data_IF_624065976860
#
_entry.id   IF_624065976860
#
_cell.length_a   1.000
_cell.length_b   1.000
_cell.length_c   1.000
_cell.angle_alpha   90.00
_cell.angle_beta   90.00
_cell.angle_gamma   90.00
#
_symmetry.space_group_name_H-M   'P 1'
#
loop_
_entity.id
_entity.type
_entity.pdbx_description
1 polymer ?
#
# COMPACT_ATOMS: atom_id res chain seq x y z
N UNK A 1 -9.87 -28.90 9.66
CA UNK A 1 -8.66 -29.18 10.84
C UNK A 1 -7.73 -28.03 10.22
N UNK A 2 -7.04 -28.86 8.89
CA UNK A 2 -6.15 -28.06 8.20
C UNK A 2 -6.48 -26.55 7.45
N UNK A 3 -7.26 -26.47 6.51
CA UNK A 3 -8.32 -25.48 6.63
C UNK A 3 -8.09 -24.40 7.20
N UNK A 4 -8.81 -24.70 8.43
CA UNK A 4 -8.43 -23.78 9.29
C UNK A 4 -7.02 -22.90 9.53
N UNK A 5 -5.70 -23.77 10.05
CA UNK A 5 -4.94 -23.39 9.99
C UNK A 5 -4.11 -22.40 8.59
N UNK A 6 -4.65 -23.03 7.36
CA UNK A 6 -4.04 -22.35 6.44
C UNK A 6 -5.07 -20.81 6.33
N UNK A 7 -6.40 -20.60 6.67
CA UNK A 7 -7.13 -19.69 6.48
C UNK A 7 -6.38 -18.41 7.89
N UNK A 8 -5.40 -19.16 9.24
CA UNK A 8 -5.44 -18.56 10.35
C UNK A 8 -4.13 -17.68 9.55
N UNK A 9 -3.47 -18.63 8.96
CA UNK A 9 -1.99 -18.24 8.47
C UNK A 9 -2.00 -17.01 7.09
N UNK A 10 -3.19 -17.20 6.14
CA UNK A 10 -2.86 -16.13 5.29
C UNK A 10 -3.37 -14.86 5.98
N UNK A 11 -4.43 -14.65 6.87
CA UNK A 11 -4.60 -13.80 7.56
C UNK A 11 -3.46 -12.70 8.46
N UNK A 12 -2.83 -13.88 8.87
CA UNK A 12 -1.75 -12.73 9.76
C UNK A 12 -0.50 -12.51 8.87
N UNK A 13 -0.44 -13.38 7.28
CA UNK A 13 0.69 -12.88 6.61
C UNK A 13 -0.01 -11.54 5.92
N UNK A 14 -1.49 -11.56 5.48
CA UNK A 14 -1.75 -10.44 4.90
C UNK A 14 -2.00 -9.13 5.90
N UNK A 15 -1.72 -9.35 7.36
CA UNK A 15 -2.00 -8.14 8.41
C UNK A 15 -0.60 -7.81 8.39
N UNK A 16 0.45 -8.79 8.67
CA UNK A 16 1.59 -8.69 8.34
C UNK A 16 2.42 -7.54 7.45
N UNK A 17 1.96 -8.22 6.16
CA UNK A 17 2.20 -7.25 5.21
C UNK A 17 1.99 -5.95 5.03
N UNK A 18 0.31 -5.33 5.59
CA UNK A 18 -0.29 -4.30 5.61
C UNK A 18 0.75 -3.30 6.76
N UNK A 19 1.21 -4.30 8.31
CA UNK A 19 1.83 -3.46 8.82
C UNK A 19 3.35 -2.55 8.52
N UNK A 20 3.84 -4.21 7.64
CA UNK A 20 5.32 -3.36 6.90
C UNK A 20 5.28 -2.23 6.12
N UNK A 21 3.63 -1.97 5.10
CA UNK A 21 3.25 -1.14 4.29
C UNK A 21 3.40 0.43 5.07
N UNK A 22 3.21 -0.15 6.47
CA UNK A 22 2.72 1.41 7.83
C UNK A 22 4.08 1.48 7.97
N UNK A 23 4.51 0.73 8.52
CA UNK A 23 6.15 1.21 8.87
C UNK A 23 6.81 1.90 7.82
N UNK A 24 7.00 1.41 6.43
CA UNK A 24 7.62 1.93 5.54
C UNK A 24 7.14 3.13 4.98
N UNK A 25 5.49 3.47 4.67
CA UNK A 25 5.01 5.01 5.19
C UNK A 25 5.45 6.13 6.43
N UNK A 26 5.43 5.04 7.43
CA UNK A 26 5.70 6.30 8.65
C UNK A 26 6.99 6.81 8.05
N UNK A 27 8.24 5.61 8.06
CA UNK A 27 9.58 5.59 8.20
C UNK A 27 9.98 6.63 6.90
N UNK A 28 9.04 7.09 5.93
CA UNK A 28 9.36 7.61 4.55
C UNK A 28 9.59 9.54 4.72
N UNK A 29 8.44 9.53 6.06
CA UNK A 29 8.50 11.20 6.12
C UNK A 29 7.63 11.78 5.56
N UNK A 30 6.61 11.39 5.12
CA UNK A 30 5.77 11.49 4.47
C UNK A 30 4.93 12.65 4.92
N UNK A 31 5.01 13.28 5.73
CA UNK A 31 4.43 14.65 6.46
C UNK A 31 5.49 15.88 6.05
N UNK A 32 6.11 15.59 5.05
CA UNK A 32 7.09 16.92 4.49
C UNK A 32 6.66 17.13 3.23
N UNK A 33 6.09 16.32 2.49
CA UNK A 33 5.28 16.70 0.97
C UNK A 33 3.91 17.40 1.22
N UNK A 34 3.36 18.44 1.03
CA UNK A 34 1.99 19.11 0.96
C UNK A 34 1.10 19.08 -0.59
N UNK A 35 2.12 18.78 -1.69
CA UNK A 35 1.85 18.53 -2.82
C UNK A 35 1.17 16.97 -3.23
N UNK A 36 1.18 16.21 -2.45
CA UNK A 36 0.61 14.52 -2.20
C UNK A 36 -0.23 14.54 -1.74
N UNK A 37 -1.07 15.63 -1.52
CA UNK A 37 -1.99 14.81 0.81
C UNK A 37 -2.96 14.24 -0.06
N UNK A 38 -3.22 14.31 -1.48
CA UNK A 38 -4.47 13.14 -1.36
C UNK A 38 -4.00 11.66 -1.61
N UNK A 39 -2.86 11.65 -2.24
CA UNK A 39 -2.50 10.41 -2.26
C UNK A 39 -1.73 9.64 -1.09
N UNK A 40 -0.84 10.56 -0.18
CA UNK A 40 -1.01 10.15 1.25
C UNK A 40 -2.13 9.86 2.18
N UNK A 41 -3.22 10.45 1.22
CA UNK A 41 -4.74 10.21 2.70
C UNK A 41 -5.12 8.84 2.04
N UNK A 42 -5.14 8.84 0.39
CA UNK A 42 -5.11 7.49 -0.24
C UNK A 42 -4.52 6.40 0.57
N UNK A 43 -2.92 6.22 0.39
CA UNK A 43 -2.38 5.42 1.34
C UNK A 43 -2.51 5.05 2.43
N UNK A 44 -2.37 6.01 3.48
CA UNK A 44 -3.05 6.11 4.66
C UNK A 44 -4.11 5.22 4.95
N UNK A 45 -5.08 6.18 4.69
CA UNK A 45 -6.45 5.60 4.37
C UNK A 45 -6.91 3.72 4.13
N UNK A 46 -5.92 3.62 3.12
CA UNK A 46 -5.94 1.76 3.00
C UNK A 46 -4.97 1.09 4.05
N UNK A 47 -3.94 1.56 4.31
CA UNK A 47 -3.15 1.18 5.39
C UNK A 47 -4.07 1.23 6.39
N UNK A 48 -4.75 1.90 7.13
CA UNK A 48 -5.26 1.99 8.12
C UNK A 48 -7.25 0.88 8.54
N UNK A 49 -7.21 1.45 7.53
CA UNK A 49 -8.56 0.25 7.15
C UNK A 49 -8.83 -1.07 6.80
N UNK A 50 -7.19 -1.40 6.34
CA UNK A 50 -7.08 -2.91 6.35
C UNK A 50 -6.19 -3.35 7.63
N UNK A 51 -5.72 -2.56 8.99
CA UNK A 51 -5.40 -2.75 10.01
C UNK A 51 -6.35 -2.84 10.74
N UNK A 52 -7.53 -1.86 11.07
CA UNK A 52 -8.76 -1.47 12.22
C UNK A 52 -9.58 -2.31 11.92
N UNK A 53 -9.97 -2.96 10.17
CA UNK A 53 -10.95 -3.80 9.99
C UNK A 53 -10.98 -5.09 10.56
N UNK A 54 -9.79 -5.94 9.76
CA UNK A 54 -9.72 -7.30 10.62
C UNK A 54 -9.43 -7.62 12.05
N UNK A 55 -8.87 -6.06 12.33
CA UNK A 55 -8.66 -6.90 13.98
C UNK A 55 -9.96 -6.55 14.44
N UNK A 56 -10.77 -5.62 14.21
CA UNK A 56 -12.40 -5.49 14.42
C UNK A 56 -13.20 -6.64 14.43
N UNK A 57 -13.08 -7.34 13.51
CA UNK A 57 -13.61 -8.57 12.54
C UNK A 57 -13.43 -9.88 13.96
N UNK A 58 -12.09 -9.78 14.07
CA UNK A 58 -11.13 -10.68 14.39
C UNK A 58 -11.70 -10.96 15.63
N UNK A 59 -11.92 -9.35 17.08
CA UNK A 59 -12.47 -9.35 18.18
C UNK A 59 -14.06 -10.00 18.29
N UNK A 60 -14.70 -9.48 16.92
CA UNK A 60 -16.11 -9.62 17.20
C UNK A 60 -16.47 -11.30 17.15
N UNK A 61 -15.63 -12.15 16.07
CA UNK A 61 -15.78 -13.42 16.26
C UNK A 61 -14.85 -13.93 17.83
N UNK A 62 -14.42 -13.48 18.57
CA UNK A 62 -13.99 -13.93 20.04
C UNK A 62 -14.83 -13.60 21.02
N UNK A 63 -16.11 -12.88 21.14
CA UNK A 63 -17.12 -12.55 21.76
C UNK A 63 -18.03 -13.25 21.15
N UNK A 64 -18.02 -14.15 20.74
CA UNK A 64 -19.42 -15.00 20.07
C UNK A 64 -20.35 -14.02 19.18
N UNK A 65 -20.18 -13.13 18.89
CA UNK A 65 -20.84 -12.06 17.79
C UNK A 65 -21.09 -12.88 16.86
N UNK A 66 -22.39 -13.28 16.31
CA UNK A 66 -22.63 -14.22 15.11
C UNK A 66 -22.41 -13.16 13.82
N UNK A 67 -21.43 -12.78 13.49
CA UNK A 67 -21.40 -11.68 12.44
C UNK A 67 -21.24 -12.27 10.83
N UNK A 68 -22.90 -11.93 10.00
CA UNK A 68 -23.42 -12.13 9.22
C UNK A 68 -22.31 -12.59 8.01
N UNK A 69 -22.41 -13.82 7.64
CA UNK A 69 -21.37 -14.09 6.37
C UNK A 69 -21.20 -13.07 5.42
N UNK A 70 -22.40 -11.90 5.10
CA UNK A 70 -22.75 -11.10 4.11
C UNK A 70 -21.66 -10.03 4.43
N UNK A 71 -21.77 -9.63 6.07
CA UNK A 71 -20.66 -8.90 6.40
C UNK A 71 -19.67 -8.64 5.98
N UNK A 72 -18.70 -9.95 6.32
CA UNK A 72 -17.47 -10.81 6.79
C UNK A 72 -16.91 -10.74 4.66
N UNK A 73 -17.46 -11.10 4.25
CA UNK A 73 -17.55 -10.85 2.56
C UNK A 73 -17.93 -9.50 2.38
N UNK A 74 -18.31 -8.35 2.75
CA UNK A 74 -18.58 -6.91 2.10
C UNK A 74 -17.48 -6.66 2.60
N UNK A 75 -16.62 -6.19 3.69
CA UNK A 75 -15.46 -6.31 4.32
C UNK A 75 -14.26 -6.73 3.09
N UNK A 76 -14.42 -8.10 3.03
CA UNK A 76 -13.50 -8.52 2.13
C UNK A 76 -12.85 -8.20 1.00
N UNK A 77 -14.34 -7.85 0.14
CA UNK A 77 -14.25 -7.47 -0.96
C UNK A 77 -14.06 -6.05 -1.35
N UNK A 78 -14.23 -5.29 0.01
CA UNK A 78 -14.04 -4.05 -0.35
C UNK A 78 -12.52 -3.86 0.03
N UNK A 79 -11.99 -4.78 1.10
CA UNK A 79 -10.36 -4.43 1.11
C UNK A 79 -9.20 -5.20 -0.21
N UNK A 80 -9.95 -6.04 -0.81
CA UNK A 80 -9.39 -6.21 -1.91
C UNK A 80 -9.55 -5.16 -3.27
N UNK A 81 -10.63 -4.87 -3.09
CA UNK A 81 -10.88 -3.75 -3.96
C UNK A 81 -9.83 -2.03 -3.77
N UNK A 82 -9.73 -2.13 -2.55
CA UNK A 82 -8.86 -0.92 -1.72
C UNK A 82 -7.32 -0.86 -2.38
N UNK A 83 -7.01 -2.66 -1.63
CA UNK A 83 -5.73 -2.51 -1.80
C UNK A 83 -5.04 -2.71 -3.26
N UNK A 84 -5.93 -3.46 -4.20
CA UNK A 84 -5.61 -3.64 -5.49
C UNK A 84 -5.54 -2.19 -6.31
N UNK A 85 -6.47 -1.54 -6.12
CA UNK A 85 -6.53 0.41 -6.53
C UNK A 85 -5.59 0.65 -6.31
N UNK A 86 -4.92 0.66 -5.04
CA UNK A 86 -4.11 1.99 -4.27
C UNK A 86 -2.62 1.12 -4.84
N UNK A 87 -2.48 -0.44 -4.35
CA UNK A 87 -1.29 -0.30 -5.13
C UNK A 87 -0.91 -0.28 -6.77
N UNK A 88 -2.36 -0.33 -7.68
CA UNK A 88 -1.97 -0.22 -9.37
C UNK A 88 -2.00 1.22 -9.34
N UNK A 89 -2.55 2.47 -8.68
CA UNK A 89 -2.29 3.85 -8.69
C UNK A 89 -0.82 4.02 -7.60
N UNK A 90 -0.30 3.66 -6.89
CA UNK A 90 1.46 4.25 -6.38
C UNK A 90 1.72 3.43 -7.97
N UNK A 91 1.77 1.83 -8.26
CA UNK A 91 3.28 1.52 -9.27
C UNK A 91 2.47 2.14 -11.02
N UNK A 92 1.48 2.72 -11.08
CA UNK A 92 1.52 3.52 -11.92
C UNK A 92 2.27 4.71 -12.36
N UNK A 93 1.75 5.62 -11.15
CA UNK A 93 2.11 6.85 -10.47
C UNK A 93 3.78 7.06 -10.08
N UNK A 94 4.35 5.92 -10.03
CA UNK A 94 5.75 5.93 -10.00
C UNK A 94 6.49 5.75 -11.52
N UNK A 95 5.39 4.88 -12.21
CA UNK A 95 6.17 4.66 -13.70
C UNK A 95 6.01 5.53 -14.68
N UNK A 96 4.80 6.57 -14.66
CA UNK A 96 4.46 7.93 -14.82
C UNK A 96 5.86 8.70 -14.56
N UNK A 97 6.43 8.80 -13.48
CA UNK A 97 7.38 9.77 -12.87
C UNK A 97 8.59 9.49 -13.24
N UNK A 98 8.95 8.34 -13.63
CA UNK A 98 9.92 7.79 -14.30
C UNK A 98 10.55 7.66 -15.30
N UNK A 99 9.19 7.87 -16.32
CA UNK A 99 9.26 7.87 -17.78
C UNK A 99 9.06 9.24 -17.80
N UNK A 100 9.03 10.28 -17.15
CA UNK A 100 8.40 11.94 -17.29
C UNK A 100 10.36 12.64 -17.01
N UNK A 101 10.89 11.45 -15.88
CA UNK A 101 12.43 12.05 -15.64
C UNK A 101 13.25 11.13 -16.66
N UNK A 102 12.96 10.17 -17.39
CA UNK A 102 13.99 9.78 -18.57
C UNK A 102 13.84 11.01 -19.78
N UNK A 103 12.85 11.69 -20.31
CA UNK A 103 12.12 12.40 -20.99
C UNK A 103 13.31 13.73 -20.72
N UNK A 104 13.22 14.06 -19.44
CA UNK A 104 14.37 15.50 -19.33
C UNK A 104 15.74 15.26 -19.20
N UNK A 105 16.22 13.95 -18.76
CA UNK A 105 17.40 13.52 -18.83
C UNK A 105 18.44 13.54 -19.96
N UNK A 106 17.50 13.51 -21.09
CA UNK A 106 17.89 13.40 -22.67
C UNK A 106 18.03 14.71 -22.88
N UNK A 107 17.53 15.68 -22.70
CA UNK A 107 17.66 17.06 -22.94
C UNK A 107 18.47 17.75 -22.23
N UNK A 108 18.76 17.82 -21.03
CA UNK A 108 19.54 18.51 -20.15
C UNK A 108 21.43 18.63 -20.37
N UNK A 109 21.81 17.45 -21.32
CA UNK A 109 23.38 17.26 -21.56
C UNK A 109 23.49 18.90 -22.33
N UNK A 110 23.23 19.94 -22.46
CA UNK A 110 23.54 20.90 -23.11
C UNK A 110 23.90 22.11 -22.11
N UNK A 111 23.20 22.21 -21.26
CA UNK A 111 23.72 23.64 -20.35
C UNK A 111 23.58 23.52 -18.80
N UNK A 112 24.73 23.33 -18.37
CA UNK A 112 25.49 23.74 -17.18
C UNK A 112 25.26 25.50 -16.41
N UNK A 113 24.45 25.43 -15.33
CA UNK A 113 25.51 26.27 -14.33
C UNK A 113 25.58 26.12 -12.70
N UNK A 114 26.72 25.91 -12.89
CA UNK A 114 27.01 25.53 -11.65
C UNK A 114 26.60 26.65 -10.94
N UNK A 115 26.29 26.43 -8.94
CA UNK A 115 26.44 27.32 -7.55
C UNK A 115 24.97 26.93 -6.66
N UNK A 116 23.90 26.09 -6.99
CA UNK A 116 23.44 25.83 -6.29
C UNK A 116 22.97 24.23 -5.80
N UNK A 117 23.79 23.40 -6.08
CA UNK A 117 24.20 22.04 -5.94
C UNK A 117 23.80 21.43 -5.35
N UNK A 118 24.13 21.40 -3.86
CA UNK A 118 24.42 20.71 -2.84
C UNK A 118 22.92 20.04 -2.37
N UNK A 119 21.76 21.03 -2.13
CA UNK A 119 20.55 21.28 -1.52
C UNK A 119 19.67 20.30 -2.43
N UNK A 120 19.89 21.20 -3.89
CA UNK A 120 18.99 20.71 -5.13
C UNK A 120 19.20 19.04 -5.15
N UNK A 121 20.65 18.36 -5.15
CA UNK A 121 20.82 17.44 -5.22
C UNK A 121 20.50 16.27 -3.83
N UNK A 122 20.49 16.87 -2.93
CA UNK A 122 20.21 16.12 -1.58
C UNK A 122 18.35 16.04 -1.97
N UNK A 123 17.71 16.65 -2.20
CA UNK A 123 16.19 16.81 -2.38
C UNK A 123 15.70 16.14 -3.44
N UNK A 124 16.74 15.91 -4.99
CA UNK A 124 16.49 15.12 -6.04
C UNK A 124 16.82 13.85 -5.43
N UNK A 125 18.04 13.18 -4.29
CA UNK A 125 17.95 12.04 -4.01
C UNK A 125 17.10 11.41 -2.73
N UNK A 126 16.73 12.52 -2.10
CA UNK A 126 15.33 12.37 -1.15
C UNK A 126 13.89 11.82 -1.47
N UNK A 127 13.94 12.54 -2.61
CA UNK A 127 12.74 12.32 -3.18
C UNK A 127 12.68 10.81 -4.39
N UNK A 128 14.07 10.71 -4.92
CA UNK A 128 14.11 9.30 -5.00
C UNK A 128 14.39 8.15 -4.47
N UNK A 129 14.06 8.47 -3.42
CA UNK A 129 14.26 7.44 -1.97
C UNK A 129 12.85 6.93 -1.57
N UNK A 130 11.73 8.31 -1.65
CA UNK A 130 10.35 8.18 -0.87
C UNK A 130 9.67 7.32 -2.18
N UNK A 131 9.75 7.76 -3.30
CA UNK A 131 9.30 7.38 -5.02
C UNK A 131 9.52 5.59 -5.20
N UNK A 132 10.94 4.81 -4.27
CA UNK A 132 11.10 3.48 -4.20
C UNK A 132 9.96 2.97 -2.96
N UNK A 133 9.99 4.19 -1.85
CA UNK A 133 9.48 3.37 -0.81
C UNK A 133 7.74 3.34 -1.69
N UNK A 134 6.84 3.92 -2.13
CA UNK A 134 5.56 4.09 -2.36
C UNK A 134 5.50 2.89 -3.70
N UNK A 135 6.60 2.56 -4.16
CA UNK A 135 6.73 1.65 -5.34
C UNK A 135 6.51 0.25 -4.29
N UNK A 136 7.37 0.40 -3.27
CA UNK A 136 7.60 -1.05 -2.39
C UNK A 136 5.95 -1.16 -1.87
N UNK A 137 5.83 0.07 -1.44
CA UNK A 137 4.18 0.08 -0.53
C UNK A 137 3.38 -0.65 -1.50
N UNK A 138 3.47 -0.35 -3.11
CA UNK A 138 2.23 -0.37 -4.40
C UNK A 138 2.42 -1.77 -3.96
N UNK A 139 3.81 -2.96 -4.01
CA UNK A 139 3.62 -4.07 -4.72
C UNK A 139 3.30 -5.01 -3.33
N UNK A 140 3.84 -4.61 -2.08
CA UNK A 140 2.71 -5.40 -0.96
C UNK A 140 1.92 -5.00 -0.91
N UNK A 141 0.86 -3.84 -1.31
CA UNK A 141 -0.38 -3.83 -1.55
C UNK A 141 -0.97 -4.83 -2.52
N UNK A 142 -0.33 -4.92 -3.24
CA UNK A 142 -1.17 -5.79 -4.48
C UNK A 142 -0.87 -7.36 -3.96
N UNK A 143 0.02 -7.64 -3.20
CA UNK A 143 0.42 -9.02 -2.42
C UNK A 143 -0.15 -9.25 -1.35
N UNK A 144 -1.12 -8.19 -0.49
CA UNK A 144 -1.68 -8.15 0.23
C UNK A 144 -3.63 -8.47 0.02
N UNK A 145 -3.47 -7.61 -1.35
CA UNK A 145 -4.86 -7.77 -1.95
C UNK A 145 -5.37 -9.09 -2.61
N UNK A 146 -3.85 -9.85 -3.06
CA UNK A 146 -3.98 -11.15 -4.23
C UNK A 146 -4.43 -11.93 -2.30
N UNK A 147 -3.53 -12.21 -1.44
CA UNK A 147 -4.38 -12.73 0.05
C UNK A 147 -5.43 -12.66 0.45
N UNK A 148 -6.13 -11.52 0.38
CA UNK A 148 -7.68 -11.47 0.90
C UNK A 148 -8.49 -11.99 -0.21
N UNK A 149 -7.80 -11.60 -1.27
CA UNK A 149 -8.90 -12.60 -2.53
C UNK A 149 -9.37 -14.16 -2.66
N UNK A 150 -7.79 -14.35 -2.17
CA UNK A 150 -7.86 -16.02 -2.26
C UNK A 150 -8.49 -15.77 -0.89
N UNK A 151 -8.68 -15.67 0.54
CA UNK A 151 -9.63 -15.85 1.40
C UNK A 151 -10.87 -15.50 0.91
N UNK A 152 -11.14 -14.90 0.44
CA UNK A 152 -12.68 -14.21 -0.09
C UNK A 152 -13.27 -15.55 -0.85
N UNK A 153 -12.47 -16.12 -1.30
CA UNK A 153 -12.97 -16.76 -2.72
C UNK A 153 -12.75 -18.48 -1.70
N UNK A 154 -12.05 -18.51 -0.98
CA UNK A 154 -12.50 -19.71 0.06
C UNK A 154 -13.38 -19.83 0.75
N UNK A 155 -14.32 -18.23 1.12
CA UNK A 155 -15.44 -18.27 1.97
C UNK A 155 -16.39 -18.47 1.02
N UNK A 156 -16.53 -18.13 -0.34
CA UNK A 156 -17.87 -18.72 -1.59
C UNK A 156 -17.46 -20.06 -1.36
N UNK A 157 -16.03 -20.56 -1.42
CA UNK A 157 -16.67 -22.27 -1.98
C UNK A 157 -16.65 -22.97 -0.60
N UNK A 158 -16.82 -22.40 0.37
CA UNK A 158 -17.03 -23.22 1.57
C UNK A 158 -18.55 -23.35 2.24
#
# INVERSE_FOLDING_TARGET
MITRYVEIIMKLCSIGLVIAAAGLWAGAGVDARPKFRDEQTLVGGTIWSQIIIPIGLMISKSVDDNIDMFVLGYYLLTGVVLLFTTGVVLILHEIVIMKRRQHHHHHHHQHQPAVGSRESVRHAKHDEQVDKVYYAIGIISLFAGAFKLCEFIAIIMS
#
